data_IF_357615675517
#
_entry.id   IF_357615675517
#
_cell.length_a   1.000
_cell.length_b   1.000
_cell.length_c   1.000
_cell.angle_alpha   90.00
_cell.angle_beta   90.00
_cell.angle_gamma   90.00
#
_symmetry.space_group_name_H-M   'P 1'
#
loop_
_entity.id
_entity.type
_entity.pdbx_description
1 polymer ?
#
# COMPACT_ATOMS: atom_id res chain seq x y z
N UNK A 1 26.48 0.18 -4.84
CA UNK A 1 25.14 0.65 -4.84
C UNK A 1 24.03 0.09 -5.44
N UNK A 2 24.07 -0.44 -6.29
CA UNK A 2 22.38 -1.18 -7.22
C UNK A 2 21.87 -2.48 -6.29
N UNK A 3 22.95 -3.15 -5.16
CA UNK A 3 22.15 -3.27 -4.73
C UNK A 3 21.44 -2.99 -3.40
N UNK A 4 21.38 -2.26 -3.03
CA UNK A 4 20.99 -0.91 -2.31
C UNK A 4 19.58 -0.38 -2.92
N UNK A 5 19.34 -0.03 -3.84
CA UNK A 5 18.64 0.22 -4.83
C UNK A 5 17.49 -1.04 -4.78
N UNK A 6 17.95 -2.00 -5.21
CA UNK A 6 17.02 -3.42 -5.61
C UNK A 6 16.51 -3.64 -3.92
N UNK A 7 17.43 -3.46 -2.76
CA UNK A 7 16.43 -3.69 -1.37
C UNK A 7 15.39 -2.51 -1.28
N UNK A 8 15.54 -1.40 -1.88
CA UNK A 8 14.57 -0.09 -1.69
C UNK A 8 13.15 -0.72 -2.52
N UNK A 9 13.20 -1.18 -4.01
CA UNK A 9 11.69 -1.72 -4.35
C UNK A 9 12.02 -3.18 -3.36
N UNK A 10 12.61 -3.75 -2.80
CA UNK A 10 11.99 -5.13 -2.18
C UNK A 10 11.13 -4.82 -1.06
N UNK A 11 11.66 -3.48 -0.47
CA UNK A 11 10.73 -2.85 0.62
C UNK A 11 9.38 -2.31 0.27
N UNK A 12 9.51 -1.85 -0.93
CA UNK A 12 8.42 -1.27 -1.48
C UNK A 12 6.96 -2.21 -1.63
N UNK A 13 7.99 -3.44 -2.13
CA UNK A 13 6.59 -4.70 -2.37
C UNK A 13 6.50 -5.07 -1.31
N UNK A 14 7.31 -4.88 -0.37
CA UNK A 14 6.73 -5.36 0.98
C UNK A 14 5.73 -4.95 1.60
N UNK A 15 6.04 -3.99 1.48
CA UNK A 15 4.77 -2.32 1.91
C UNK A 15 3.68 -2.61 1.80
N UNK A 16 3.54 -2.87 0.03
CA UNK A 16 2.67 -3.12 -0.80
C UNK A 16 1.59 -4.40 -0.67
N UNK A 17 2.03 -5.39 -0.40
CA UNK A 17 1.96 -6.29 0.38
C UNK A 17 1.49 -6.21 1.73
N UNK A 18 2.03 -5.53 2.46
CA UNK A 18 1.02 -5.50 3.69
C UNK A 18 -0.23 -4.73 3.58
N UNK A 19 -0.63 -3.83 2.35
CA UNK A 19 -1.65 -2.78 3.15
C UNK A 19 -2.49 -3.49 1.74
N UNK A 20 -2.09 -4.82 0.77
CA UNK A 20 -3.19 -5.56 0.77
C UNK A 20 -3.58 -6.45 1.01
N UNK A 21 -2.76 -6.68 2.48
CA UNK A 21 -3.27 -7.82 3.83
C UNK A 21 -4.12 -6.79 4.79
N UNK A 22 -4.17 -5.57 4.55
CA UNK A 22 -4.89 -4.79 5.58
C UNK A 22 -6.36 -4.27 4.86
N UNK A 23 -6.63 -4.15 3.73
CA UNK A 23 -7.86 -3.97 2.73
C UNK A 23 -8.60 -5.66 3.13
N UNK A 24 -7.72 -6.90 3.02
CA UNK A 24 -8.65 -7.72 2.79
C UNK A 24 -9.07 -8.39 4.28
N UNK A 25 -8.04 -7.75 5.16
CA UNK A 25 -8.74 -7.58 6.60
C UNK A 25 -9.70 -7.31 7.12
N UNK A 26 -9.89 -5.76 6.52
CA UNK A 26 -11.09 -4.89 6.16
C UNK A 26 -12.62 -5.20 5.37
N UNK A 27 -11.96 -6.19 4.44
CA UNK A 27 -13.13 -6.96 3.97
C UNK A 27 -13.65 -7.87 4.32
N UNK A 28 -13.07 -8.79 5.43
CA UNK A 28 -13.38 -10.11 5.79
C UNK A 28 -14.17 -9.61 7.85
N UNK A 29 -13.36 -8.67 8.25
CA UNK A 29 -14.36 -8.12 8.78
C UNK A 29 -15.94 -7.25 8.70
N UNK A 30 -15.72 -6.70 7.51
CA UNK A 30 -17.04 -6.47 6.99
C UNK A 30 -17.89 -7.47 6.54
N UNK A 31 -17.43 -8.44 5.90
CA UNK A 31 -18.28 -10.00 6.24
C UNK A 31 -18.57 -10.80 7.10
N UNK A 32 -17.77 -10.39 8.19
CA UNK A 32 -17.87 -11.36 9.45
C UNK A 32 -19.07 -10.17 10.20
N UNK A 33 -19.04 -9.31 9.63
CA UNK A 33 -20.47 -8.19 10.52
C UNK A 33 -21.61 -8.18 9.81
N UNK A 34 -21.76 -8.42 8.12
CA UNK A 34 -22.92 -8.31 7.16
C UNK A 34 -23.31 -9.62 7.63
N UNK A 35 -22.84 -10.68 7.73
CA UNK A 35 -23.02 -12.37 7.40
C UNK A 35 -22.72 -12.57 5.77
N UNK A 36 -22.76 -14.11 5.98
CA UNK A 36 -22.30 -14.44 4.89
C UNK A 36 -23.83 -14.42 3.58
N UNK A 37 -24.88 -13.99 4.12
CA UNK A 37 -26.25 -13.64 3.48
C UNK A 37 -26.56 -12.13 3.56
N UNK A 38 -25.86 -11.48 4.29
CA UNK A 38 -26.40 -10.02 4.46
C UNK A 38 -27.63 -10.07 5.67
N UNK A 39 -27.29 -11.05 6.38
CA UNK A 39 -28.25 -11.75 7.71
C UNK A 39 -27.87 -10.80 9.34
N UNK A 40 -26.59 -10.30 8.76
CA UNK A 40 -26.59 -9.66 10.27
C UNK A 40 -26.73 -9.79 11.36
N UNK A 41 -25.61 -11.18 11.83
CA UNK A 41 -25.59 -11.98 12.97
C UNK A 41 -25.82 -11.53 14.39
N UNK A 42 -24.67 -10.39 14.61
CA UNK A 42 -25.80 -10.07 15.61
C UNK A 42 -26.61 -9.17 15.65
N UNK A 43 -27.41 -8.49 14.94
CA UNK A 43 -28.77 -7.90 15.23
C UNK A 43 -28.45 -6.42 15.29
N UNK A 44 -27.49 -5.63 14.99
CA UNK A 44 -26.83 -4.45 14.82
C UNK A 44 -27.68 -3.40 14.72
N UNK A 45 -27.44 -2.26 15.38
CA UNK A 45 -28.33 -1.28 14.97
C UNK A 45 -27.67 -0.27 14.23
N UNK A 46 -28.64 0.57 13.81
CA UNK A 46 -27.88 1.48 12.62
C UNK A 46 -26.84 2.33 12.89
N UNK A 47 -26.66 3.02 14.01
CA UNK A 47 -25.00 3.65 14.98
C UNK A 47 -24.28 2.81 14.47
N UNK A 48 -24.31 0.97 15.20
CA UNK A 48 -22.88 0.51 14.41
C UNK A 48 -23.42 0.06 13.61
N UNK A 49 -23.67 0.31 12.54
CA UNK A 49 -23.55 0.37 11.11
C UNK A 49 -22.75 1.72 10.43
N UNK A 50 -22.80 2.47 10.94
CA UNK A 50 -22.33 3.51 10.65
C UNK A 50 -21.34 3.75 11.20
N UNK A 51 -20.45 3.60 12.84
CA UNK A 51 -19.83 3.63 13.26
C UNK A 51 -18.78 2.27 12.11
N UNK A 52 -19.19 1.28 12.03
CA UNK A 52 -18.42 0.24 11.30
C UNK A 52 -17.79 1.37 9.52
N UNK A 53 -18.94 1.28 8.90
CA UNK A 53 -18.59 2.35 7.97
C UNK A 53 -17.74 3.66 7.80
N UNK A 54 -17.87 3.72 9.37
CA UNK A 54 -16.45 5.53 8.92
C UNK A 54 -15.23 4.82 9.34
N UNK A 55 -15.12 4.03 10.29
CA UNK A 55 -13.56 3.20 10.27
C UNK A 55 -13.33 2.83 9.30
N UNK A 56 -13.86 2.03 8.16
CA UNK A 56 -13.76 1.55 7.23
C UNK A 56 -13.18 2.14 6.26
N UNK A 57 -14.06 3.41 5.82
CA UNK A 57 -13.58 4.58 5.18
C UNK A 57 -12.34 5.81 5.67
N UNK A 58 -11.93 5.51 6.81
CA UNK A 58 -10.79 6.36 7.71
C UNK A 58 -9.89 5.37 7.01
N UNK A 59 -9.69 3.91 7.25
CA UNK A 59 -8.99 3.11 7.01
C UNK A 59 -8.41 3.15 5.83
N UNK A 60 -9.55 3.25 4.58
CA UNK A 60 -9.30 3.37 3.18
C UNK A 60 -8.48 4.73 2.47
N UNK A 61 -9.23 5.75 3.51
CA UNK A 61 -8.27 7.54 3.46
C UNK A 61 -6.58 6.94 3.93
N UNK A 62 -6.70 6.43 5.00
CA UNK A 62 -5.22 5.92 5.99
C UNK A 62 -4.46 5.67 3.88
N UNK A 63 -4.90 4.40 3.67
CA UNK A 63 -4.31 3.14 2.61
C UNK A 63 -4.04 3.76 1.58
N UNK A 64 -5.17 5.26 0.80
CA UNK A 64 -4.66 5.89 -0.03
C UNK A 64 -3.66 7.15 0.35
N UNK A 65 -3.32 7.79 1.28
CA UNK A 65 -2.36 7.89 1.87
C UNK A 65 -0.80 7.40 1.54
N UNK A 66 -0.82 6.20 1.98
CA UNK A 66 0.14 5.60 1.95
C UNK A 66 0.71 4.94 0.78
N UNK A 67 0.03 4.70 -0.21
CA UNK A 67 -0.32 3.83 -1.72
C UNK A 67 0.45 5.49 -2.71
N UNK A 68 -0.09 6.83 -1.86
CA UNK A 68 1.09 8.12 -2.64
C UNK A 68 2.26 7.96 -1.98
N UNK A 69 2.66 7.58 -1.19
CA UNK A 69 3.78 7.68 -0.28
C UNK A 69 4.86 7.08 -0.75
N UNK A 70 3.99 5.60 -0.93
CA UNK A 70 4.86 4.29 -1.94
C UNK A 70 5.15 4.77 -3.42
N UNK A 71 4.24 5.36 -4.04
CA UNK A 71 4.42 5.44 -5.35
C UNK A 71 5.87 6.73 -5.28
N UNK A 72 5.81 7.66 -4.72
CA UNK A 72 6.71 8.61 -4.53
C UNK A 72 8.09 7.89 -4.04
N UNK A 73 7.85 6.70 -3.12
CA UNK A 73 9.18 6.19 -2.75
C UNK A 73 9.84 5.46 -3.86
N UNK A 74 9.11 4.99 -4.89
CA UNK A 74 9.35 4.16 -6.12
C UNK A 74 9.59 5.00 -6.87
N UNK A 75 9.32 6.64 -7.73
CA UNK A 75 9.83 7.31 -8.19
C UNK A 75 10.97 7.69 -7.85
N UNK A 76 11.28 8.58 -6.65
CA UNK A 76 12.67 8.76 -6.21
C UNK A 76 13.71 7.52 -6.48
N UNK A 77 12.95 6.21 -6.04
CA UNK A 77 14.04 4.99 -6.05
C UNK A 77 14.60 5.13 -7.65
N UNK A 78 13.77 5.05 -8.36
CA UNK A 78 13.95 5.15 -9.97
C UNK A 78 14.61 6.18 -10.55
N UNK A 79 14.66 7.49 -10.37
CA UNK A 79 15.76 8.74 -10.52
C UNK A 79 16.59 8.06 -9.96
N UNK A 80 17.25 7.98 -8.84
CA UNK A 80 18.26 7.69 -8.61
C UNK A 80 19.20 6.39 -9.36
N UNK A 81 18.54 5.41 -9.91
CA UNK A 81 18.95 4.42 -10.83
C UNK A 81 19.09 4.87 -12.24
N UNK A 82 18.43 5.99 -12.65
CA UNK A 82 18.49 6.57 -13.57
C UNK A 82 19.88 7.55 -13.63
N UNK A 83 19.91 8.26 -12.58
CA UNK A 83 21.43 8.98 -12.39
C UNK A 83 22.30 8.17 -12.33
N UNK A 84 22.03 7.45 -11.57
CA UNK A 84 23.66 6.04 -11.41
C UNK A 84 24.09 5.43 -13.26
N UNK A 85 23.32 5.37 -13.80
CA UNK A 85 22.93 4.42 -15.35
C UNK A 85 23.85 5.68 -16.28
N UNK A 86 23.66 7.11 -15.63
CA UNK A 86 24.15 7.99 -16.85
C UNK A 86 25.47 8.62 -16.44
N UNK A 87 25.68 8.41 -14.95
CA UNK A 87 27.14 8.65 -14.48
C UNK A 87 28.22 7.70 -15.07
N UNK A 88 27.79 6.13 -14.90
CA UNK A 88 28.50 5.22 -15.52
C UNK A 88 28.58 5.16 -16.70
N UNK A 89 28.08 5.39 -18.04
CA UNK A 89 28.03 6.10 -19.00
C UNK A 89 29.29 7.00 -19.84
N UNK A 90 28.93 7.83 -19.06
CA UNK A 90 29.74 9.12 -18.83
C UNK A 90 31.09 8.89 -18.51
N UNK A 91 31.33 7.67 -17.45
CA UNK A 91 32.68 7.12 -17.39
C UNK A 91 33.09 6.52 -17.84
N UNK A 92 32.07 5.51 -19.11
CA UNK A 92 33.00 4.94 -20.43
C UNK A 92 33.11 5.48 -21.36
N UNK A 93 33.13 6.59 -21.72
CA UNK A 93 33.04 7.80 -22.66
C UNK A 93 34.50 8.47 -22.38
N UNK A 94 35.06 8.31 -21.04
CA UNK A 94 36.54 8.91 -20.87
C UNK A 94 37.33 8.33 -21.03
N UNK A 95 37.85 6.71 -21.74
CA UNK A 95 38.54 6.22 -22.10
C UNK A 95 38.32 5.55 -23.49
#
# INVERSE_FOLDING_TARGET
>A
MEKVLFKLIESIAKEEKALAKLIKAEADKIKAFVGKKGNFPTKPCNDDILDINHSVRQMLETIVMKEWLLLKKLENTLEVLKKEKIICEKCKKRH
#
